data_IF_360396133128
#
_entry.id   IF_360396133128
#
_cell.length_a   1.000
_cell.length_b   1.000
_cell.length_c   1.000
_cell.angle_alpha   90.00
_cell.angle_beta   90.00
_cell.angle_gamma   90.00
#
_symmetry.space_group_name_H-M   'P 1'
#
loop_
_entity.id
_entity.type
_entity.pdbx_description
1 polymer ?
#
# COMPACT_ATOMS: atom_id res chain seq x y z
N UNK A 1 -5.85 -57.55 -14.93
CA UNK A 1 -6.81 -56.94 -15.33
C UNK A 1 -5.88 -55.72 -14.25
N UNK A 2 -6.50 -54.41 -14.52
CA UNK A 2 -5.50 -53.60 -14.03
C UNK A 2 -4.91 -52.97 -12.94
N UNK A 3 -3.87 -52.55 -12.81
CA UNK A 3 -2.87 -52.18 -11.57
C UNK A 3 -3.39 -50.93 -11.66
N UNK A 4 -3.44 -49.64 -10.36
CA UNK A 4 -3.41 -48.58 -10.30
C UNK A 4 -4.75 -48.10 -9.38
N UNK A 5 -4.48 -46.98 -8.35
CA UNK A 5 -3.73 -46.89 -7.53
C UNK A 5 -4.01 -46.85 -5.86
N UNK A 6 -3.13 -46.69 -5.23
CA UNK A 6 -3.16 -46.82 -3.47
C UNK A 6 -2.88 -45.85 -3.28
N UNK A 7 -3.73 -44.73 -2.09
CA UNK A 7 -3.25 -43.67 -1.54
C UNK A 7 -1.93 -43.69 -0.81
N UNK A 8 -1.21 -42.56 -1.32
CA UNK A 8 0.47 -42.44 -1.03
C UNK A 8 0.76 -42.12 0.70
N UNK A 9 -0.46 -42.30 1.35
CA UNK A 9 -0.43 -41.62 3.11
C UNK A 9 -0.83 -43.20 3.73
N UNK A 10 -1.29 -44.50 3.34
CA UNK A 10 -1.98 -45.50 4.39
C UNK A 10 -0.19 -46.49 4.12
N UNK A 11 0.26 -46.73 5.05
CA UNK A 11 0.42 -47.52 5.76
C UNK A 11 1.90 -47.87 6.25
N UNK A 12 2.38 -47.92 7.08
CA UNK A 12 2.85 -48.97 8.21
C UNK A 12 3.59 -47.86 9.54
N UNK A 13 2.51 -47.67 10.75
CA UNK A 13 2.78 -49.04 11.36
C UNK A 13 3.83 -48.82 12.68
N UNK A 14 3.73 -48.07 13.40
CA UNK A 14 4.27 -49.02 14.83
C UNK A 14 2.79 -48.55 16.10
N UNK A 15 2.66 -49.33 16.63
CA UNK A 15 1.58 -49.30 18.07
C UNK A 15 1.67 -48.30 18.72
N UNK A 16 0.60 -48.02 19.88
CA UNK A 16 0.18 -48.04 21.11
C UNK A 16 -0.84 -47.48 21.85
N UNK A 17 -1.75 -47.91 22.35
CA UNK A 17 -3.01 -47.31 22.81
C UNK A 17 -2.30 -46.67 23.77
N UNK A 18 -2.73 -45.00 24.41
CA UNK A 18 -3.15 -44.76 25.71
C UNK A 18 -4.11 -43.53 25.86
N UNK A 19 -5.02 -43.92 26.86
CA UNK A 19 -5.75 -42.87 27.20
C UNK A 19 -5.20 -41.64 27.73
N UNK A 20 -5.97 -40.71 27.10
CA UNK A 20 -6.28 -39.96 27.83
C UNK A 20 -5.42 -38.24 28.50
N UNK A 21 -5.41 -37.27 27.64
CA UNK A 21 -4.82 -35.87 28.79
C UNK A 21 -5.88 -34.69 27.64
N UNK A 22 -6.78 -34.06 28.68
CA UNK A 22 -7.13 -32.61 28.12
C UNK A 22 -5.73 -31.51 27.88
N UNK A 23 -5.93 -31.21 27.01
CA UNK A 23 -4.89 -30.28 26.83
C UNK A 23 -5.47 -29.31 26.04
N UNK A 24 -6.01 -27.95 27.10
CA UNK A 24 -6.14 -26.59 26.66
C UNK A 24 -5.69 -26.25 25.69
N UNK A 25 -6.17 -25.67 24.39
CA UNK A 25 -5.53 -24.81 23.67
C UNK A 25 -5.80 -23.40 24.41
N UNK A 26 -4.60 -23.06 24.63
CA UNK A 26 -3.92 -21.84 24.82
C UNK A 26 -3.60 -20.94 23.35
N UNK A 27 -4.59 -20.25 23.08
CA UNK A 27 -4.36 -19.61 22.23
C UNK A 27 -3.01 -18.65 22.00
N UNK A 28 -1.80 -18.53 21.91
CA UNK A 28 -1.32 -17.62 21.86
C UNK A 28 -1.49 -16.50 20.71
N UNK A 29 -1.80 -15.83 21.52
CA UNK A 29 -2.19 -14.19 20.43
C UNK A 29 -0.94 -13.70 19.99
N UNK A 30 -0.45 -13.22 19.09
CA UNK A 30 0.45 -12.42 18.43
C UNK A 30 0.89 -10.82 18.68
N UNK A 31 1.57 -11.32 20.77
CA UNK A 31 1.15 -9.80 20.84
C UNK A 31 2.19 -8.95 19.75
N UNK A 32 1.50 -8.24 19.35
CA UNK A 32 1.92 -7.03 18.06
C UNK A 32 2.39 -5.92 18.70
N UNK A 33 3.39 -5.90 20.19
CA UNK A 33 4.63 -4.98 20.50
C UNK A 33 5.64 -4.33 19.54
N UNK A 34 5.75 -3.79 18.68
CA UNK A 34 6.61 -2.93 18.55
C UNK A 34 6.20 -1.70 17.93
N UNK A 35 6.16 -0.56 18.95
CA UNK A 35 6.24 0.46 19.11
C UNK A 35 7.84 0.96 18.62
N UNK A 36 7.96 0.86 17.27
CA UNK A 36 9.46 1.66 16.89
C UNK A 36 8.50 2.91 17.08
N UNK A 37 8.47 3.96 18.23
CA UNK A 37 9.48 5.37 18.42
C UNK A 37 10.36 5.73 17.20
N UNK A 38 9.96 6.22 16.11
CA UNK A 38 11.00 6.81 15.05
C UNK A 38 10.97 8.42 15.70
N UNK A 39 11.69 8.89 16.32
CA UNK A 39 11.79 9.98 16.60
C UNK A 39 12.31 10.49 15.92
N UNK A 40 11.80 10.94 14.50
CA UNK A 40 11.96 11.60 13.35
C UNK A 40 12.47 13.20 14.35
N UNK A 41 12.63 14.12 14.31
CA UNK A 41 12.85 15.18 15.06
C UNK A 41 12.33 16.22 13.91
N UNK A 42 10.77 16.27 13.89
CA UNK A 42 10.03 16.69 12.81
C UNK A 42 9.76 18.43 13.65
N UNK A 43 10.13 18.91 13.04
CA UNK A 43 9.59 20.56 13.42
C UNK A 43 8.09 20.51 13.01
N UNK A 44 7.86 19.89 14.70
CA UNK A 44 6.12 20.60 14.68
C UNK A 44 5.73 22.00 14.93
N UNK A 45 5.70 22.49 13.21
CA UNK A 45 5.21 23.72 13.08
C UNK A 45 3.69 23.40 13.44
N UNK A 46 2.77 24.09 13.98
CA UNK A 46 1.71 23.21 14.72
C UNK A 46 0.77 23.79 13.45
N UNK A 47 -0.07 22.83 13.21
CA UNK A 47 -0.92 23.83 11.98
C UNK A 47 -2.11 24.54 12.98
N UNK A 48 -1.82 24.18 14.49
CA UNK A 48 -2.56 25.50 14.94
C UNK A 48 -2.34 26.93 14.61
N UNK A 49 -0.97 27.34 14.25
CA UNK A 49 -1.02 29.07 14.06
C UNK A 49 -1.84 29.06 12.81
N UNK A 50 -2.27 28.23 11.89
CA UNK A 50 -3.21 28.21 10.37
C UNK A 50 -4.01 29.36 11.26
N UNK A 51 -4.73 29.99 10.64
CA UNK A 51 -6.26 30.14 10.72
C UNK A 51 -7.13 29.06 10.34
N UNK A 52 -8.63 28.99 11.07
CA UNK A 52 -9.37 28.26 10.69
C UNK A 52 -9.88 27.55 9.16
N UNK A 53 -10.06 28.46 8.31
CA UNK A 53 -10.17 28.15 7.16
C UNK A 53 -8.77 27.67 6.67
N UNK A 54 -7.50 27.36 6.66
CA UNK A 54 -6.68 27.13 5.93
C UNK A 54 -5.77 25.60 7.03
N UNK A 55 -6.49 25.91 8.12
CA UNK A 55 -6.45 24.23 8.69
C UNK A 55 -6.86 23.23 8.13
N UNK A 56 -6.05 21.80 7.91
CA UNK A 56 -6.25 20.87 7.43
C UNK A 56 -5.91 19.92 8.59
N UNK A 57 -7.18 18.89 8.76
CA UNK A 57 -7.10 17.83 10.15
C UNK A 57 -6.16 16.55 9.80
N UNK A 58 -5.83 16.60 8.74
CA UNK A 58 -4.59 15.75 8.39
C UNK A 58 -4.12 15.97 6.68
N UNK A 59 -3.52 15.12 6.12
CA UNK A 59 -3.50 15.03 4.79
C UNK A 59 -4.10 14.27 4.09
N UNK A 60 -4.65 13.61 4.38
CA UNK A 60 -5.88 13.38 3.80
C UNK A 60 -7.33 14.31 3.49
N UNK A 61 -7.44 15.10 4.55
CA UNK A 61 -9.04 16.07 5.06
C UNK A 61 -9.27 16.12 4.11
N UNK A 62 -10.68 16.11 3.38
CA UNK A 62 -11.78 16.58 2.27
C UNK A 62 -11.25 15.59 0.84
N UNK A 63 -10.69 13.93 1.16
CA UNK A 63 -10.77 13.36 0.88
C UNK A 63 -11.03 11.98 0.55
N UNK A 64 -11.62 11.29 -0.49
CA UNK A 64 -12.35 9.86 0.33
C UNK A 64 -11.37 8.77 -0.11
N UNK A 65 -11.54 8.05 0.09
CA UNK A 65 -10.64 6.74 0.22
C UNK A 65 -11.35 5.85 -1.06
N UNK A 66 -10.50 5.57 -2.15
CA UNK A 66 -11.01 4.36 -3.59
C UNK A 66 -9.86 3.56 -3.77
N UNK A 67 -9.88 2.36 -3.48
CA UNK A 67 -8.97 1.27 -3.75
C UNK A 67 -8.71 1.01 -5.59
N UNK A 68 -7.51 0.91 -5.98
CA UNK A 68 -7.79 0.77 -7.93
C UNK A 68 -6.96 -0.95 -7.78
N UNK A 69 -7.45 -1.76 -8.34
CA UNK A 69 -6.31 -3.04 -8.82
C UNK A 69 -6.15 -2.95 -10.53
N UNK A 70 -5.14 -3.18 -10.23
CA UNK A 70 -4.09 -2.94 -11.54
C UNK A 70 -4.11 -4.45 -12.01
N UNK A 71 -4.28 -4.28 -13.39
CA UNK A 71 -3.81 -5.78 -14.20
C UNK A 71 -2.15 -5.57 -14.62
N UNK A 72 -1.23 -6.62 -14.56
CA UNK A 72 -0.02 -6.72 -15.09
C UNK A 72 0.52 -5.60 -16.17
N UNK A 73 0.03 -5.28 -17.03
CA UNK A 73 0.11 -4.61 -18.55
C UNK A 73 0.14 -2.83 -18.04
N UNK A 74 -1.22 -2.58 -16.82
CA UNK A 74 -1.53 -1.42 -16.61
C UNK A 74 -0.30 -0.74 -15.09
N UNK A 75 0.37 -2.00 -14.55
CA UNK A 75 1.03 -1.90 -13.84
C UNK A 75 2.32 -1.17 -14.36
N UNK A 76 2.96 -2.02 -15.07
CA UNK A 76 4.40 -1.84 -15.73
C UNK A 76 3.81 -0.22 -16.35
N UNK A 77 2.72 0.24 -17.31
CA UNK A 77 2.58 1.44 -17.47
C UNK A 77 2.59 2.25 -16.61
N UNK A 78 2.39 2.20 -15.32
CA UNK A 78 2.27 2.99 -14.40
C UNK A 78 3.70 3.89 -13.51
N UNK A 79 4.26 2.49 -13.56
CA UNK A 79 5.84 1.94 -13.23
C UNK A 79 6.59 3.07 -14.15
N UNK A 80 6.38 2.67 -15.42
CA UNK A 80 7.08 3.95 -16.13
C UNK A 80 6.96 5.41 -16.42
N UNK A 81 5.69 5.40 -16.18
CA UNK A 81 4.51 6.73 -15.95
C UNK A 81 5.27 7.38 -14.88
N UNK A 82 5.71 6.75 -13.51
CA UNK A 82 6.70 7.35 -12.59
C UNK A 82 7.36 7.96 -12.59
N UNK A 83 8.66 7.08 -12.98
CA UNK A 83 9.72 7.07 -13.81
C UNK A 83 9.83 8.14 -14.65
N UNK A 84 9.03 8.09 -15.66
CA UNK A 84 8.83 9.94 -16.68
C UNK A 84 8.41 10.91 -15.89
N UNK A 85 7.63 10.70 -14.49
CA UNK A 85 7.50 12.23 -13.99
C UNK A 85 8.51 12.28 -13.39
N UNK A 86 9.20 11.31 -12.36
CA UNK A 86 10.35 11.88 -11.89
C UNK A 86 11.82 12.44 -12.53
N UNK A 87 11.83 12.35 -13.72
CA UNK A 87 12.54 12.80 -14.39
C UNK A 87 12.58 14.05 -15.17
N UNK A 88 11.08 14.55 -15.17
CA UNK A 88 10.80 15.91 -15.60
C UNK A 88 10.27 16.66 -14.58
N UNK A 89 10.55 16.20 -12.97
CA UNK A 89 10.64 17.11 -12.30
C UNK A 89 12.29 17.23 -11.32
N UNK A 90 13.22 17.00 -12.24
CA UNK A 90 14.53 17.04 -11.93
C UNK A 90 15.13 15.97 -10.69
N UNK A 91 14.43 14.25 -10.93
CA UNK A 91 14.66 13.60 -9.76
C UNK A 91 14.11 13.78 -8.74
N UNK A 92 12.62 14.44 -8.56
CA UNK A 92 12.14 14.91 -7.39
C UNK A 92 11.47 13.01 -7.31
N UNK A 93 11.02 12.50 -6.24
CA UNK A 93 10.38 11.77 -6.19
C UNK A 93 8.90 11.61 -6.31
N UNK A 94 8.12 11.26 -7.38
CA UNK A 94 6.85 11.47 -7.20
C UNK A 94 6.25 10.43 -6.81
N UNK A 95 5.18 10.49 -6.00
CA UNK A 95 3.97 9.15 -5.55
C UNK A 95 3.38 8.67 -6.65
N UNK A 96 3.29 7.33 -6.75
CA UNK A 96 2.36 6.29 -7.62
C UNK A 96 0.79 6.57 -7.62
N UNK A 97 0.33 7.40 -6.39
CA UNK A 97 -0.75 7.41 -6.01
C UNK A 97 -1.43 9.15 -6.70
N UNK A 98 -0.09 9.70 -6.53
CA UNK A 98 -0.51 11.10 -7.31
C UNK A 98 -0.14 11.22 -8.81
N UNK A 99 0.24 10.23 -9.52
CA UNK A 99 0.37 9.80 -10.63
C UNK A 99 -0.45 9.42 -11.23
N UNK A 100 -1.24 8.11 -10.42
CA UNK A 100 -2.64 8.02 -10.54
C UNK A 100 -3.85 8.87 -10.64
N UNK A 101 -3.82 9.78 -9.47
CA UNK A 101 -5.01 11.15 -9.12
C UNK A 101 -4.63 11.82 -10.97
N UNK A 102 -3.33 12.43 -10.87
CA UNK A 102 -3.29 12.85 -11.99
C UNK A 102 -3.37 12.24 -13.12
N UNK A 103 -3.50 10.98 -13.55
CA UNK A 103 -3.98 10.44 -15.11
C UNK A 103 -5.41 10.91 -14.88
N UNK A 104 -5.78 10.17 -13.62
CA UNK A 104 -7.83 9.86 -13.80
C UNK A 104 -8.27 11.68 -14.42
N UNK A 105 -7.06 12.83 -13.46
CA UNK A 105 -7.86 14.16 -13.46
C UNK A 105 -7.60 14.77 -14.78
N UNK A 106 -6.49 14.28 -15.58
CA UNK A 106 -5.80 14.76 -17.20
C UNK A 106 -7.42 13.60 -17.88
N UNK A 107 -7.48 12.61 -17.81
CA UNK A 107 -7.93 12.06 -19.10
C UNK A 107 -9.02 12.49 -19.71
N UNK A 108 -9.72 12.80 -19.22
CA UNK A 108 -11.39 13.50 -19.92
C UNK A 108 -10.92 14.90 -20.79
N UNK A 109 -9.58 15.53 -20.29
CA UNK A 109 -9.59 16.82 -20.71
C UNK A 109 -8.60 17.23 -21.71
N UNK A 110 -8.36 17.54 -23.31
CA UNK A 110 -7.52 17.18 -23.72
C UNK A 110 -6.26 18.41 -23.86
N UNK A 111 -6.00 19.14 -22.92
CA UNK A 111 -5.79 20.62 -22.71
C UNK A 111 -4.95 19.98 -21.48
N UNK A 112 -5.45 19.20 -20.48
CA UNK A 112 -4.77 18.75 -19.60
C UNK A 112 -3.51 17.54 -19.87
N UNK A 113 -2.35 18.12 -19.01
CA UNK A 113 -1.60 16.76 -18.99
C UNK A 113 -1.43 16.71 -17.82
N UNK A 114 -0.94 15.05 -17.56
CA UNK A 114 -0.72 14.93 -15.83
C UNK A 114 0.80 15.33 -15.10
N UNK A 115 1.52 16.28 -16.00
CA UNK A 115 2.79 16.96 -15.69
C UNK A 115 1.74 18.59 -14.83
N UNK A 116 1.23 18.97 -15.38
CA UNK A 116 0.17 19.92 -15.16
C UNK A 116 -0.60 19.75 -13.82
N UNK A 117 -1.19 18.48 -13.99
CA UNK A 117 -2.14 18.23 -12.88
C UNK A 117 -0.98 18.18 -11.59
N UNK A 118 -0.03 17.28 -11.49
CA UNK A 118 0.75 16.76 -10.38
C UNK A 118 1.47 18.73 -10.10
N UNK A 119 2.18 19.39 -10.88
CA UNK A 119 2.60 20.59 -10.69
C UNK A 119 1.33 21.68 -9.63
N UNK A 120 0.36 21.40 -9.92
CA UNK A 120 -0.94 21.83 -9.04
C UNK A 120 -1.63 21.48 -7.35
N UNK A 121 -0.85 19.75 -7.75
CA UNK A 121 -0.35 19.49 -6.36
C UNK A 121 1.20 19.40 -5.85
N UNK A 122 1.86 20.52 -6.22
CA UNK A 122 3.09 20.81 -5.62
C UNK A 122 5.05 20.21 -6.17
N UNK A 123 4.47 19.40 -6.95
CA UNK A 123 5.86 18.90 -7.72
C UNK A 123 6.21 20.08 -8.36
N UNK A 124 7.48 19.94 -8.56
CA UNK A 124 8.60 20.91 -9.76
C UNK A 124 8.74 22.51 -9.07
N UNK A 125 8.01 22.66 -7.57
CA UNK A 125 8.05 23.87 -7.45
C UNK A 125 9.43 24.24 -6.70
N UNK A 126 10.68 24.45 -6.58
CA UNK A 126 11.97 24.64 -6.63
C UNK A 126 12.52 26.12 -7.17
#
# INVERSE_FOLDING_TARGET
MKSGAGSPFDEDDFAEEDEGESVETTESEPELSSSEETTATDREETTSDLPYKYRRDGVQDGRSHGNIFLCDEAEEHVEELVDRMDDVFDNEAVYKIDVLEAAVLAVDEPDRTLEDELRKMGYGMK
#
